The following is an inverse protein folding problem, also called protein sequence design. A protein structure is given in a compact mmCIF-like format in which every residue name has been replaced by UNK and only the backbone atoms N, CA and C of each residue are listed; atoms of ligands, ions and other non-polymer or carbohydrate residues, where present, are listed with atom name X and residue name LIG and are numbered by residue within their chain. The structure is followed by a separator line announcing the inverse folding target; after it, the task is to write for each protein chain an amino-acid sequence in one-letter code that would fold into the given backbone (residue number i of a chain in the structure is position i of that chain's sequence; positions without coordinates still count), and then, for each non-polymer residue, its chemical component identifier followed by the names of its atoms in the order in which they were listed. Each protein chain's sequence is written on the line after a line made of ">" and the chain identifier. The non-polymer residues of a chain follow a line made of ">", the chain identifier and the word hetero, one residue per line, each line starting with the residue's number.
data_IF_191073492599
#
_entry.id   IF_191073492599
#
_cell.length_a   1.000
_cell.length_b   1.000
_cell.length_c   1.000
_cell.angle_alpha   90.00
_cell.angle_beta   90.00
_cell.angle_gamma   90.00
#
_symmetry.space_group_name_H-M   'P 1'
#
loop_
_entity.id
_entity.type
_entity.pdbx_description
1 polymer ?
#
# COMPACT_ATOMS: atom_id res chain seq x y z
N UNK A 1 -3.31 -10.95 22.77
CA UNK A 1 -3.65 -12.48 22.18
C UNK A 1 -4.42 -12.67 21.58
N UNK A 2 -5.85 -11.87 21.80
CA UNK A 2 -6.80 -12.09 21.01
C UNK A 2 -6.60 -11.57 19.17
N UNK A 3 -5.49 -10.75 18.56
CA UNK A 3 -5.11 -10.94 17.43
C UNK A 3 -4.55 -11.75 16.82
N UNK A 4 -3.57 -12.40 17.90
CA UNK A 4 -2.91 -13.96 17.26
C UNK A 4 -3.88 -15.12 17.83
N UNK A 5 -4.79 -14.98 18.40
CA UNK A 5 -6.14 -16.44 18.16
C UNK A 5 -6.64 -16.67 16.45
N UNK A 6 -7.02 -15.36 15.97
CA UNK A 6 -7.71 -15.53 14.34
C UNK A 6 -6.85 -16.33 13.99
N UNK A 7 -5.20 -16.08 14.10
CA UNK A 7 -4.29 -16.68 13.02
C UNK A 7 -3.19 -16.50 13.57
N UNK A 8 -3.02 -17.72 14.80
CA UNK A 8 -1.48 -17.82 15.26
C UNK A 8 -0.30 -17.49 14.67
N UNK A 9 0.27 -16.72 15.04
CA UNK A 9 1.99 -16.76 14.52
C UNK A 9 1.62 -15.87 13.24
N UNK A 10 1.02 -15.15 12.55
CA UNK A 10 0.92 -14.20 11.99
C UNK A 10 1.43 -13.09 12.17
N UNK A 11 1.43 -12.55 13.23
CA UNK A 11 1.94 -11.18 13.53
C UNK A 11 3.34 -11.25 13.88
N UNK A 12 4.26 -10.78 13.69
CA UNK A 12 5.54 -11.02 13.31
C UNK A 12 6.24 -9.32 13.62
N UNK A 13 5.21 -8.28 13.66
CA UNK A 13 5.76 -6.72 14.01
C UNK A 13 4.80 -6.48 15.48
N UNK A 14 5.57 -5.27 15.77
CA UNK A 14 5.02 -5.02 16.88
C UNK A 14 3.84 -4.24 16.88
N UNK A 15 2.52 -3.95 16.93
CA UNK A 15 1.18 -3.71 17.17
C UNK A 15 1.57 -2.28 18.46
N UNK A 16 0.87 -1.19 17.94
CA UNK A 16 0.98 -0.15 18.80
C UNK A 16 -0.35 -0.80 20.08
N UNK A 17 -0.20 -0.16 21.05
CA UNK A 17 -0.55 -0.98 22.46
C UNK A 17 -1.57 0.08 23.29
N UNK A 18 -1.79 1.63 22.49
CA UNK A 18 -2.66 2.29 22.45
C UNK A 18 -3.49 3.04 21.28
N UNK A 19 -4.21 2.99 21.79
CA UNK A 19 -5.26 3.75 19.97
C UNK A 19 -5.05 5.51 20.50
N UNK A 20 -4.56 6.07 19.34
CA UNK A 20 -4.62 7.17 18.58
C UNK A 20 -5.83 7.75 18.61
N UNK A 21 -6.38 8.45 19.55
CA UNK A 21 -7.92 9.29 19.04
C UNK A 21 -7.41 10.78 18.83
N UNK A 22 -8.12 11.12 17.61
CA UNK A 22 -7.49 12.14 16.73
C UNK A 22 -8.91 13.37 16.77
N UNK A 23 -8.85 14.32 17.21
CA UNK A 23 -10.44 15.22 17.09
C UNK A 23 -10.92 15.49 15.66
N UNK A 24 -11.98 15.99 15.44
CA UNK A 24 -12.40 16.18 14.43
C UNK A 24 -11.56 17.14 13.41
N UNK A 25 -11.02 18.38 14.52
CA UNK A 25 -10.63 19.54 13.75
C UNK A 25 -9.04 18.74 12.94
N UNK A 26 -8.43 17.93 13.85
CA UNK A 26 -7.22 17.72 12.98
C UNK A 26 -7.69 16.52 11.94
N UNK A 27 -8.56 15.70 12.08
CA UNK A 27 -9.17 14.92 11.14
C UNK A 27 -9.35 15.78 9.69
N UNK A 28 -10.04 16.88 9.95
CA UNK A 28 -10.25 18.20 8.06
C UNK A 28 -8.82 18.08 7.94
N UNK A 29 -7.68 18.86 9.05
CA UNK A 29 -6.63 19.06 8.58
C UNK A 29 -5.77 17.99 7.72
N UNK A 30 -5.88 16.22 7.99
CA UNK A 30 -5.65 15.24 7.29
C UNK A 30 -6.20 15.02 6.07
N UNK A 31 -7.86 15.37 6.50
CA UNK A 31 -8.54 14.54 5.00
C UNK A 31 -7.85 15.67 3.97
N UNK A 32 -7.79 17.03 4.01
CA UNK A 32 -7.39 18.46 3.26
C UNK A 32 -6.61 18.36 2.39
N UNK A 33 -4.96 17.54 3.35
CA UNK A 33 -3.89 17.25 2.74
C UNK A 33 -4.27 16.08 1.91
N UNK A 34 -5.15 15.16 1.97
CA UNK A 34 -4.74 13.97 1.46
C UNK A 34 -5.73 14.17 0.03
N UNK A 35 -7.25 15.10 0.63
CA UNK A 35 -7.70 15.30 -0.87
C UNK A 35 -6.55 16.19 -1.69
N UNK A 36 -6.01 17.32 -1.30
CA UNK A 36 -4.96 17.86 -2.38
C UNK A 36 -4.20 17.16 -3.00
N UNK A 37 -3.61 16.05 -2.21
CA UNK A 37 -2.67 14.89 -3.07
C UNK A 37 -3.13 14.30 -4.23
N UNK A 38 -4.74 13.58 -3.83
CA UNK A 38 -5.31 13.58 -4.71
C UNK A 38 -5.63 13.92 -5.71
N UNK A 39 -6.00 15.31 -5.28
CA UNK A 39 -5.79 16.23 -7.17
C UNK A 39 -4.73 16.02 -7.49
N UNK A 40 -3.64 16.03 -7.35
CA UNK A 40 -2.90 16.65 -8.05
C UNK A 40 -2.30 14.50 -8.88
N UNK A 41 -2.68 13.58 -8.18
CA UNK A 41 -2.59 12.11 -8.35
C UNK A 41 -3.71 11.72 -9.50
N UNK A 42 -4.71 12.31 -9.58
CA UNK A 42 -5.55 12.44 -10.53
C UNK A 42 -5.69 13.25 -11.74
N UNK A 43 -4.96 14.54 -11.50
CA UNK A 43 -4.54 15.00 -12.74
C UNK A 43 -4.23 14.38 -14.10
N UNK A 44 -4.23 14.47 -15.11
CA UNK A 44 -4.08 13.92 -16.55
C UNK A 44 -2.81 13.92 -16.76
N UNK A 45 -2.00 14.85 -16.29
CA UNK A 45 -0.52 14.91 -16.86
C UNK A 45 0.31 14.02 -15.27
N UNK A 46 -0.16 13.74 -14.59
CA UNK A 46 0.34 13.16 -13.87
C UNK A 46 0.80 11.87 -14.07
N UNK A 47 0.30 11.23 -14.76
CA UNK A 47 1.10 9.66 -15.34
C UNK A 47 2.52 10.39 -16.31
N UNK A 48 2.43 11.29 -17.22
CA UNK A 48 3.69 12.17 -17.57
C UNK A 48 4.84 12.24 -17.01
N UNK A 49 4.68 12.87 -16.08
CA UNK A 49 5.20 13.20 -14.66
C UNK A 49 6.13 12.34 -14.09
N UNK A 50 5.04 10.97 -13.62
CA UNK A 50 5.97 9.99 -13.59
C UNK A 50 6.07 9.33 -13.70
N UNK A 51 6.16 9.50 -15.14
CA UNK A 51 6.79 8.43 -16.48
C UNK A 51 8.34 7.54 -15.72
N UNK A 52 9.28 8.71 -15.60
CA UNK A 52 10.78 8.74 -15.18
C UNK A 52 10.95 7.70 -13.74
N UNK A 53 9.70 7.71 -13.10
CA UNK A 53 9.56 7.13 -11.77
C UNK A 53 9.70 5.62 -11.80
N UNK A 54 9.59 5.08 -13.24
CA UNK A 54 9.45 3.47 -13.44
C UNK A 54 10.71 3.47 -14.04
N UNK A 55 11.48 2.53 -13.72
CA UNK A 55 12.82 1.90 -14.28
C UNK A 55 12.59 1.04 -15.77
N UNK A 56 13.07 1.50 -16.50
CA UNK A 56 12.73 1.06 -18.15
C UNK A 56 12.81 -0.09 -18.22
N UNK A 57 13.62 -1.16 -17.47
CA UNK A 57 13.23 -2.23 -17.42
C UNK A 57 12.09 -3.32 -16.58
N UNK A 58 11.45 -1.90 -15.93
CA UNK A 58 10.70 -2.77 -14.91
C UNK A 58 8.99 -2.01 -15.05
N UNK A 59 9.02 -1.73 -16.49
CA UNK A 59 7.55 -1.76 -17.42
C UNK A 59 6.87 -3.07 -17.49
N UNK A 60 5.86 -3.08 -16.73
CA UNK A 60 4.54 -4.16 -16.96
C UNK A 60 3.61 -3.47 -18.17
N UNK A 61 3.32 -4.63 -18.97
CA UNK A 61 2.25 -4.60 -19.98
C UNK A 61 1.06 -4.40 -19.31
N UNK A 62 0.63 -3.80 -20.15
CA UNK A 62 -1.52 -3.71 -19.63
C UNK A 62 -2.21 -2.10 -19.17
N UNK A 63 -3.58 -1.85 -19.12
CA UNK A 63 -3.81 -1.18 -18.64
C UNK A 63 -3.51 -0.87 -17.31
N UNK A 64 -2.91 0.55 -16.96
CA UNK A 64 -2.29 1.03 -15.57
C UNK A 64 -3.67 1.86 -14.43
N UNK A 65 -4.99 1.49 -15.87
CA UNK A 65 -5.74 2.74 -15.03
C UNK A 65 -5.88 3.64 -14.21
N UNK A 66 -6.76 3.45 -12.96
CA UNK A 66 -6.56 4.43 -11.59
C UNK A 66 -5.14 3.63 -10.25
N UNK A 67 -4.84 4.03 -9.35
CA UNK A 67 -4.23 3.50 -8.48
C UNK A 67 -5.83 3.36 -7.68
N UNK A 68 -5.99 2.32 -7.04
CA UNK A 68 -7.48 1.69 -6.52
C UNK A 68 -6.67 1.84 -4.51
N UNK A 69 -5.42 2.29 -4.24
CA UNK A 69 -4.98 2.51 -2.92
C UNK A 69 -3.86 3.06 -3.13
N UNK A 70 -4.03 4.31 -1.80
CA UNK A 70 -3.09 4.73 -0.93
C UNK A 70 -3.24 4.91 0.11
N UNK A 71 -1.67 4.70 0.51
CA UNK A 71 -1.40 5.02 2.28
C UNK A 71 -0.33 6.51 2.55
N UNK A 72 -1.18 6.90 3.77
CA UNK A 72 -0.83 8.20 3.48
C UNK A 72 -0.12 8.09 4.99
N UNK A 73 1.53 8.68 5.55
CA UNK A 73 1.40 8.41 6.65
C UNK A 73 2.05 9.61 7.35
N UNK A 74 1.81 10.04 8.10
CA UNK A 74 1.82 11.38 8.64
C UNK A 74 2.22 11.39 10.16
N UNK A 75 2.69 11.94 10.52
CA UNK A 75 3.79 12.64 11.33
C UNK A 75 2.72 14.00 12.41
N UNK A 76 2.28 13.82 13.33
CA UNK A 76 1.94 14.71 14.57
C UNK A 76 2.91 15.39 15.16
N UNK A 77 3.17 16.90 14.54
CA UNK A 77 3.66 18.07 14.73
C UNK A 77 3.01 18.75 15.87
N UNK A 78 3.55 19.48 16.76
CA UNK A 78 3.23 20.27 18.03
C UNK A 78 4.11 21.78 17.58
N UNK A 79 3.25 22.77 16.97
CA UNK A 79 3.61 23.94 16.94
C UNK A 79 3.92 25.11 18.24
N UNK A 80 4.31 26.11 17.75
CA UNK A 80 4.92 26.72 19.06
C UNK A 80 4.38 27.39 20.01
N UNK A 81 2.85 27.72 19.58
CA UNK A 81 1.89 27.97 19.88
C UNK A 81 0.88 26.69 21.29
N UNK A 82 1.82 25.31 20.93
CA UNK A 82 1.20 24.45 21.08
C UNK A 82 -0.39 23.13 20.35
N UNK A 83 -0.47 23.89 19.41
CA UNK A 83 -1.24 23.04 18.65
C UNK A 83 -1.31 22.06 17.76
N UNK A 84 -1.75 21.32 16.99
CA UNK A 84 -1.25 19.90 16.51
C UNK A 84 -1.39 19.92 15.28
N UNK A 85 -0.14 19.67 14.43
CA UNK A 85 -0.68 19.93 12.44
C UNK A 85 -0.22 18.45 12.37
N UNK A 86 -0.73 17.65 11.12
CA UNK A 86 -0.24 16.93 10.49
C UNK A 86 1.04 17.82 9.72
N UNK A 87 2.08 16.62 9.24
CA UNK A 87 3.09 16.97 8.40
C UNK A 87 3.32 15.71 7.84
N UNK A 88 3.40 15.19 6.48
CA UNK A 88 3.29 13.97 5.12
C UNK A 88 4.34 13.58 5.86
N UNK A 89 4.62 12.15 5.85
CA UNK A 89 6.26 11.96 6.24
C UNK A 89 6.62 11.06 5.10
N UNK A 90 5.83 10.19 4.23
CA UNK A 90 5.42 9.46 3.06
C UNK A 90 4.18 9.41 2.57
N UNK A 91 3.76 8.99 1.52
CA UNK A 91 2.55 7.82 0.71
C UNK A 91 3.37 6.44 -0.29
N UNK A 92 2.23 5.85 -0.55
CA UNK A 92 2.46 4.77 -1.18
C UNK A 92 1.09 4.47 -1.59
N UNK A 93 1.32 4.32 -3.19
CA UNK A 93 0.18 3.66 -3.98
C UNK A 93 0.35 1.81 -4.20
N UNK A 94 0.35 1.56 -3.27
CA UNK A 94 0.73 -0.01 -2.78
C UNK A 94 -0.37 -0.43 -1.77
N UNK A 95 -0.94 -1.48 -1.60
CA UNK A 95 -1.95 -2.09 -0.74
C UNK A 95 -0.82 -2.18 0.45
N UNK A 96 -1.72 -1.88 1.52
CA UNK A 96 -0.75 -2.08 3.13
C UNK A 96 -2.34 -2.53 4.20
N UNK A 97 -1.61 -3.58 4.49
CA UNK A 97 -2.72 -3.68 5.69
C UNK A 97 -4.16 -3.65 5.84
N UNK A 98 -4.98 -3.05 4.79
CA UNK A 98 -6.38 -2.67 4.72
C UNK A 98 -7.49 -3.72 5.15
N UNK A 99 -7.19 -4.71 5.12
CA UNK A 99 -7.90 -5.93 6.10
C UNK A 99 -7.44 -6.30 7.56
N UNK A 100 -6.08 -5.71 7.76
CA UNK A 100 -5.44 -6.45 9.22
C UNK A 100 -6.26 -5.14 9.74
N UNK A 101 -6.31 -3.99 9.46
CA UNK A 101 -6.97 -2.73 10.07
C UNK A 101 -8.32 -3.16 10.73
N UNK A 102 -9.17 -4.06 10.45
CA UNK A 102 -10.36 -4.50 10.26
C UNK A 102 -10.56 -5.11 11.43
N UNK A 103 -9.38 -6.25 11.70
CA UNK A 103 -9.29 -7.18 12.90
C UNK A 103 -8.68 -6.25 13.92
N UNK A 104 -8.12 -5.47 13.64
CA UNK A 104 -7.18 -4.33 15.01
C UNK A 104 -8.42 -3.52 15.70
N UNK A 105 -9.25 -3.04 14.87
CA UNK A 105 -10.04 -2.10 15.00
C UNK A 105 -11.38 -2.85 16.12
N UNK A 106 -11.65 -4.20 15.59
CA UNK A 106 -12.59 -5.18 16.62
C UNK A 106 -11.75 -5.32 17.64
N UNK A 107 -10.82 -5.62 17.82
CA UNK A 107 -9.84 -6.55 19.01
C UNK A 107 -9.65 -5.31 19.89
N UNK A 108 -9.12 -3.98 19.31
CA UNK A 108 -9.40 -2.64 20.69
C UNK A 108 -10.86 -2.09 20.81
N UNK A 109 -11.52 -2.31 20.07
CA UNK A 109 -13.24 -2.47 20.80
C UNK A 109 -13.61 -3.36 21.89
N UNK A 110 -12.89 -4.51 21.63
CA UNK A 110 -13.11 -5.19 22.84
C UNK A 110 -12.50 -5.36 23.80
N UNK A 111 -10.50 -4.74 24.09
CA UNK A 111 -10.40 -4.55 25.07
C UNK A 111 -10.28 -3.24 25.87
N UNK A 112 -10.36 -1.91 24.92
CA UNK A 112 -10.53 -0.62 25.30
C UNK A 112 -12.00 -0.10 25.25
N UNK A 113 -12.18 0.84 25.97
CA UNK A 113 -13.37 1.91 25.89
C UNK A 113 -13.09 2.70 24.89
N UNK A 114 -13.71 2.22 23.35
CA UNK A 114 -13.66 3.29 22.35
C UNK A 114 -14.96 3.75 22.60
N UNK A 115 -15.00 5.54 22.65
CA UNK A 115 -16.26 6.26 22.91
C UNK A 115 -17.02 5.80 21.37
N UNK A 116 -18.32 5.55 21.44
CA UNK A 116 -19.40 5.23 20.15
C UNK A 116 -19.02 6.43 19.26
N UNK A 117 -18.74 7.59 19.65
CA UNK A 117 -18.37 8.94 18.26
C UNK A 117 -16.80 8.80 17.61
N UNK A 118 -16.18 7.60 18.22
CA UNK A 118 -14.79 7.35 17.70
C UNK A 118 -15.06 6.20 16.49
N UNK A 119 -14.66 6.40 15.45
CA UNK A 119 -14.56 5.47 13.86
C UNK A 119 -13.60 5.29 13.45
N UNK A 120 -12.50 4.12 13.37
CA UNK A 120 -11.60 3.81 12.24
C UNK A 120 -11.91 3.86 11.14
N UNK A 121 -12.99 4.23 10.63
CA UNK A 121 -13.40 4.24 9.22
C UNK A 121 -14.09 5.59 8.94
N UNK A 122 -13.31 6.17 7.67
CA UNK A 122 -13.87 7.59 7.44
C UNK A 122 -15.05 7.67 6.36
N UNK A 123 -15.46 8.88 5.80
CA UNK A 123 -16.44 8.84 4.69
C UNK A 123 -17.42 8.34 5.01
N UNK A 124 -17.86 8.06 6.17
CA UNK A 124 -19.32 7.53 7.17
C UNK A 124 -19.67 6.23 6.66
N UNK A 125 -18.37 5.66 6.46
CA UNK A 125 -18.44 3.75 6.41
C UNK A 125 -18.71 2.87 7.91
N UNK A 126 -19.15 2.10 8.15
CA UNK A 126 -19.01 1.02 9.02
C UNK A 126 -17.70 0.04 8.69
N UNK A 127 -17.86 -0.76 9.34
CA UNK A 127 -16.95 -2.15 8.94
C UNK A 127 -17.56 -3.15 7.57
N UNK A 128 -18.98 -2.69 7.61
CA UNK A 128 -19.80 -4.00 6.63
C UNK A 128 -19.67 -2.76 5.65
N UNK A 129 -20.00 -1.82 5.74
CA UNK A 129 -19.27 -1.40 4.18
C UNK A 129 -18.00 -0.85 3.59
N UNK A 130 -17.26 -0.57 4.52
CA UNK A 130 -16.23 -0.72 4.72
C UNK A 130 -15.33 -2.21 4.01
N UNK A 131 -15.64 -3.37 4.21
CA UNK A 131 -15.27 -4.65 3.46
C UNK A 131 -16.37 -4.68 2.26
N UNK A 132 -17.02 -4.36 1.87
CA UNK A 132 -18.51 -3.96 0.73
C UNK A 132 -17.01 -3.44 -0.27
N UNK A 133 -16.88 -2.29 0.52
CA UNK A 133 -15.97 -1.49 -1.14
C UNK A 133 -14.43 -1.98 -1.13
N UNK A 134 -14.56 -2.76 -0.06
CA UNK A 134 -12.69 -3.20 0.17
C UNK A 134 -12.83 -4.89 -1.40
N UNK A 135 -14.36 -5.01 -1.28
CA UNK A 135 -14.20 -6.07 -1.88
C UNK A 135 -14.50 -5.97 -3.74
N UNK A 136 -15.33 -4.79 -3.49
CA UNK A 136 -15.67 -4.10 -4.79
C UNK A 136 -14.41 -3.69 -5.22
N UNK A 137 -13.48 -3.30 -4.82
CA UNK A 137 -12.37 -2.77 -5.40
C UNK A 137 -11.35 -3.85 -5.89
N UNK A 138 -11.16 -4.39 -4.54
CA UNK A 138 -10.83 -5.93 -5.23
C UNK A 138 -11.21 -7.08 -5.98
N UNK A 139 -12.02 -7.36 -5.96
CA UNK A 139 -13.17 -8.84 -6.88
C UNK A 139 -13.10 -7.90 -8.24
N UNK A 140 -13.90 -6.28 -8.43
CA UNK A 140 -14.42 -5.95 -9.41
C UNK A 140 -15.53 -6.54 -9.88
N UNK A 141 -15.37 -7.34 -11.08
CA UNK A 141 -16.57 -7.73 -11.55
C UNK A 141 -16.96 -9.72 -11.59
N UNK A 142 -15.29 -10.11 -10.68
CA UNK A 142 -14.85 -11.38 -11.04
C UNK A 142 -15.53 -11.54 -9.48
N UNK A 143 -15.82 -13.48 -10.02
CA UNK A 143 -16.12 -14.37 -8.37
C UNK A 143 -14.36 -14.66 -7.94
N UNK A 144 -14.70 -14.64 -6.34
CA UNK A 144 -13.56 -14.42 -5.51
C UNK A 144 -12.60 -16.28 -5.98
N UNK A 145 -13.04 -17.27 -6.80
CA UNK A 145 -11.88 -18.35 -7.11
C UNK A 145 -11.41 -17.56 -8.05
N UNK A 146 -11.78 -16.38 -9.05
CA UNK A 146 -10.80 -16.27 -9.87
C UNK A 146 -10.09 -14.92 -9.45
N UNK A 147 -9.95 -14.45 -9.12
CA UNK A 147 -9.19 -13.34 -8.19
C UNK A 147 -8.12 -14.05 -7.03
N UNK A 148 -7.01 -13.74 -7.24
CA UNK A 148 -5.65 -14.13 -6.24
C UNK A 148 -5.16 -13.01 -5.24
N UNK A 149 -4.62 -13.00 -4.18
CA UNK A 149 -4.14 -12.43 -3.93
C UNK A 149 -2.30 -13.14 -4.23
N UNK A 150 -1.36 -12.10 -4.96
CA UNK A 150 -0.18 -12.67 -5.29
C UNK A 150 0.82 -12.35 -5.01
N UNK A 151 1.43 -12.75 -4.29
CA UNK A 151 2.85 -12.31 -3.02
C UNK A 151 4.28 -13.20 -3.36
N UNK A 152 4.95 -13.21 -2.99
CA UNK A 152 6.49 -14.01 -3.04
C UNK A 152 6.39 -14.65 -1.62
N UNK A 153 6.61 -16.03 -1.43
CA UNK A 153 6.29 -17.23 -0.30
C UNK A 153 5.19 -16.03 0.61
N UNK A 154 3.88 -16.07 0.57
CA UNK A 154 3.03 -15.47 1.16
C UNK A 154 2.67 -15.48 3.03
N UNK A 155 2.71 -16.89 3.08
CA UNK A 155 2.57 -17.34 4.39
C UNK A 155 4.21 -17.17 4.96
N UNK A 156 5.01 -16.91 4.41
CA UNK A 156 6.42 -16.33 5.09
C UNK A 156 6.89 -14.73 4.78
N UNK A 157 5.99 -13.92 4.83
CA UNK A 157 5.91 -12.53 5.05
C UNK A 157 5.54 -11.90 6.17
N UNK A 158 6.27 -10.91 6.43
CA UNK A 158 5.50 -10.52 7.94
C UNK A 158 4.46 -9.29 7.87
N UNK A 159 3.83 -9.40 7.29
CA UNK A 159 2.65 -8.76 6.71
C UNK A 159 1.70 -9.87 6.59
N UNK A 160 2.12 -11.16 6.34
CA UNK A 160 0.90 -12.22 6.28
C UNK A 160 -0.60 -12.50 6.78
N UNK A 161 -0.38 -11.90 7.93
CA UNK A 161 -1.87 -11.16 8.90
C UNK A 161 -2.68 -10.85 7.68
N UNK A 162 -2.90 -9.71 7.79
CA UNK A 162 -3.26 -8.68 6.50
C UNK A 162 -3.75 -9.81 4.81
N UNK A 163 -2.88 -10.72 4.63
CA UNK A 163 -3.43 -11.89 3.88
C UNK A 163 -4.68 -12.27 4.60
N UNK A 164 -4.71 -12.88 5.22
CA UNK A 164 -4.95 -13.82 5.93
C UNK A 164 -6.67 -13.27 6.05
N UNK A 165 -6.45 -11.87 6.61
CA UNK A 165 -7.58 -11.22 7.24
C UNK A 165 -8.63 -10.53 5.95
N UNK A 166 -7.61 -10.64 4.03
CA UNK A 166 -7.95 -10.56 3.26
C UNK A 166 -8.83 -11.85 2.86
N UNK A 167 -8.30 -13.10 2.73
CA UNK A 167 -9.00 -14.10 2.76
C UNK A 167 -9.97 -14.30 3.08
N UNK A 168 -10.18 -14.25 4.86
CA UNK A 168 -11.47 -14.31 5.81
C UNK A 168 -12.71 -13.24 5.31
N UNK A 169 -12.13 -11.83 4.75
CA UNK A 169 -13.33 -10.76 4.41
C UNK A 169 -13.60 -11.22 2.92
N UNK A 170 -12.59 -11.03 2.33
CA UNK A 170 -13.13 -11.14 0.57
C UNK A 170 -12.99 -12.46 0.10
N UNK A 171 -12.39 -13.73 0.61
CA UNK A 171 -12.72 -14.89 0.42
C UNK A 171 -11.83 -15.29 -0.88
N UNK A 172 -10.79 -14.43 -0.98
CA UNK A 172 -9.57 -14.78 -1.83
C UNK A 172 -8.25 -15.29 -1.57
N UNK A 173 -7.83 -16.15 -2.17
CA UNK A 173 -6.45 -16.94 -1.64
C UNK A 173 -5.25 -16.29 -1.53
N UNK A 174 -4.21 -15.96 -0.63
CA UNK A 174 -2.86 -15.76 -0.95
C UNK A 174 -2.14 -17.15 -1.73
N UNK A 175 -1.37 -16.59 -2.94
CA UNK A 175 -1.08 -17.62 -3.89
C UNK A 175 0.28 -16.85 -3.99
N UNK A 176 1.49 -17.88 -3.35
CA UNK A 176 3.04 -17.30 -4.49
C UNK A 176 3.22 -17.62 -5.83
N UNK A 177 3.89 -16.59 -6.37
CA UNK A 177 4.54 -16.26 -7.73
C UNK A 177 5.15 -17.50 -8.53
N UNK A 178 5.39 -18.18 -7.72
CA UNK A 178 6.14 -19.76 -7.96
C UNK A 178 5.05 -20.72 -8.34
N UNK A 179 3.97 -20.71 -7.75
CA UNK A 179 2.35 -21.98 -7.70
C UNK A 179 1.79 -21.52 -9.45
N UNK A 180 2.17 -20.25 -9.81
CA UNK A 180 1.33 -20.11 -11.25
C UNK A 180 1.90 -20.51 -12.45
N UNK A 181 0.78 -20.88 -13.06
CA UNK A 181 0.61 -21.69 -14.17
C UNK A 181 0.36 -21.45 -15.06
N UNK A 182 1.05 -20.77 -16.16
CA UNK A 182 1.15 -19.98 -17.67
C UNK A 182 0.70 -20.76 -18.45
N UNK A 183 -0.38 -20.23 -19.71
CA UNK A 183 -1.04 -21.34 -20.88
C UNK A 183 -1.11 -20.01 -21.32
N UNK A 184 0.28 -19.53 -22.60
CA UNK A 184 -0.34 -18.42 -23.40
C UNK A 184 -0.27 -17.18 -22.68
N UNK A 185 -1.69 -16.60 -22.70
CA UNK A 185 -1.70 -14.94 -21.96
C UNK A 185 -2.18 -15.21 -20.93
N UNK A 186 -2.65 -16.76 -20.66
CA UNK A 186 -3.81 -17.04 -19.06
C UNK A 186 -2.82 -17.39 -18.39
N UNK A 187 -3.32 -17.09 -16.98
CA UNK A 187 -2.94 -17.36 -15.80
C UNK A 187 -3.78 -18.20 -15.05
N UNK A 188 -3.12 -19.55 -14.40
CA UNK A 188 -4.04 -20.24 -13.26
C UNK A 188 -3.59 -20.84 -12.29
N UNK A 189 -4.08 -20.89 -11.31
CA UNK A 189 -3.36 -21.59 -10.07
C UNK A 189 -4.33 -22.96 -9.52
N UNK A 190 -3.82 -23.43 -8.63
CA UNK A 190 -4.44 -24.92 -8.30
C UNK A 190 -5.90 -24.15 -7.01
N UNK A 191 -6.65 -24.56 -6.84
CA UNK A 191 -7.83 -24.18 -5.51
C UNK A 191 -8.14 -25.53 -5.29
N UNK A 192 -8.22 -26.14 -4.12
CA UNK A 192 -8.39 -27.72 -3.91
C UNK A 192 -7.84 -28.40 -4.49
N UNK A 193 -6.32 -28.89 -5.41
CA UNK A 193 -6.04 -29.54 -6.47
C UNK A 193 -6.76 -28.89 -7.93
N UNK A 194 -7.57 -28.26 -7.97
CA UNK A 194 -8.25 -28.20 -9.49
C UNK A 194 -7.78 -26.92 -10.22
N UNK A 195 -7.62 -26.64 -11.10
CA UNK A 195 -6.60 -25.87 -11.91
C UNK A 195 -7.28 -24.02 -12.08
N UNK A 196 -7.32 -23.72 -11.91
CA UNK A 196 -8.56 -22.22 -11.75
C UNK A 196 -7.88 -21.22 -12.51
N UNK A 197 -8.80 -20.62 -13.23
CA UNK A 197 -8.28 -19.24 -14.10
C UNK A 197 -8.31 -18.24 -13.34
N UNK A 198 -7.16 -17.43 -13.22
CA UNK A 198 -6.89 -15.95 -12.85
C UNK A 198 -7.09 -15.28 -13.87
N UNK A 199 -8.45 -14.38 -13.36
CA UNK A 199 -8.71 -13.03 -14.31
C UNK A 199 -8.46 -11.68 -13.56
N UNK A 200 -7.94 -11.81 -12.21
CA UNK A 200 -7.73 -10.43 -11.34
C UNK A 200 -6.81 -10.82 -10.40
N UNK A 201 -5.86 -10.40 -10.41
CA UNK A 201 -4.96 -10.33 -9.25
C UNK A 201 -4.50 -8.87 -8.25
N UNK A 202 -4.48 -9.21 -7.23
CA UNK A 202 -4.71 -8.32 -5.96
C UNK A 202 -2.57 -8.44 -5.57
N UNK A 203 -2.30 -7.02 -6.46
CA UNK A 203 -0.83 -7.49 -6.30
C UNK A 203 -0.30 -7.04 -5.14
N UNK A 204 0.94 -7.84 -4.25
CA UNK A 204 1.35 -7.45 -3.15
C UNK A 204 2.79 -8.06 -3.44
N UNK A 205 3.44 -7.90 -4.61
CA UNK A 205 4.73 -8.53 -5.06
C UNK A 205 5.17 -6.83 -5.18
N UNK A 206 7.04 -7.07 -4.35
CA UNK A 206 7.63 -5.51 -5.10
C UNK A 206 8.61 -6.20 -5.85
N UNK A 207 9.04 -5.67 -6.98
CA UNK A 207 9.82 -6.12 -7.67
C UNK A 207 11.61 -5.79 -7.02
N UNK A 208 12.13 -4.85 -6.06
CA UNK A 208 13.07 -5.21 -5.20
C UNK A 208 13.27 -6.39 -4.89
N UNK A 209 12.00 -6.72 -3.87
CA UNK A 209 11.93 -7.92 -2.89
C UNK A 209 12.48 -9.67 -4.21
N UNK A 210 11.97 -9.43 -5.69
CA UNK A 210 11.58 -9.83 -6.15
C UNK A 210 13.33 -10.38 -6.79
N UNK A 211 13.91 -8.80 -6.82
CA UNK A 211 15.22 -9.40 -7.71
C UNK A 211 16.05 -9.99 -6.44
N UNK A 212 16.00 -9.93 -5.07
CA UNK A 212 16.50 -10.84 -4.02
C UNK A 212 16.16 -12.36 -4.07
N UNK A 213 15.35 -12.70 -4.28
CA UNK A 213 14.87 -14.08 -4.22
C UNK A 213 15.80 -14.92 -5.10
N UNK A 214 16.56 -16.06 -4.80
CA UNK A 214 16.95 -17.20 -5.87
C UNK A 214 16.29 -17.24 -7.36
N UNK A 215 17.55 -17.29 -7.99
CA UNK A 215 17.32 -17.00 -9.26
C UNK A 215 16.15 -17.67 -10.23
N UNK A 216 15.66 -19.48 -9.74
CA UNK A 216 14.32 -19.65 -10.09
C UNK A 216 12.95 -19.03 -9.20
N UNK A 217 13.03 -18.30 -8.62
CA UNK A 217 11.95 -17.37 -8.15
C UNK A 217 11.77 -16.23 -9.21
N UNK A 218 12.97 -15.68 -9.86
CA UNK A 218 13.06 -14.37 -9.89
C UNK A 218 12.88 -14.52 -11.73
N UNK A 219 12.69 -16.23 -12.66
CA UNK A 219 12.36 -16.46 -13.72
C UNK A 219 10.88 -16.42 -13.51
N UNK A 220 10.08 -17.23 -12.51
CA UNK A 220 9.25 -16.77 -12.30
C UNK A 220 8.52 -16.02 -12.00
N UNK A 221 9.30 -14.72 -11.66
CA UNK A 221 8.49 -13.23 -11.60
C UNK A 221 8.59 -12.80 -12.96
N UNK A 222 9.14 -13.22 -14.07
CA UNK A 222 9.28 -12.50 -15.68
C UNK A 222 7.36 -12.61 -16.15
N UNK A 223 6.81 -13.54 -15.36
CA UNK A 223 5.15 -13.19 -15.76
C UNK A 223 5.04 -11.56 -15.85
N UNK A 224 5.23 -10.88 -14.91
CA UNK A 224 5.09 -9.53 -14.78
C UNK A 224 5.49 -8.68 -16.15
N UNK A 225 6.41 -9.07 -16.80
CA UNK A 225 6.97 -8.24 -17.95
C UNK A 225 5.88 -9.27 -19.39
N UNK A 226 5.09 -9.52 -19.12
CA UNK A 226 4.83 -10.72 -20.42
C UNK A 226 3.00 -9.64 -20.47
N UNK A 227 2.58 -9.85 -21.78
CA UNK A 227 1.47 -9.38 -22.27
C UNK A 227 0.28 -10.72 -21.49
N UNK A 228 -0.34 -10.36 -20.53
CA UNK A 228 -1.34 -11.15 -19.82
C UNK A 228 -2.37 -10.73 -20.20
N UNK A 229 -3.72 -11.90 -20.08
CA UNK A 229 -5.27 -11.48 -20.16
C UNK A 229 -5.56 -11.67 -18.54
N UNK A 230 -5.47 -10.54 -17.71
CA UNK A 230 -5.54 -10.36 -16.67
C UNK A 230 -5.43 -8.47 -16.06
N UNK A 231 -6.53 -8.42 -14.83
CA UNK A 231 -6.31 -7.20 -14.46
C UNK A 231 -5.67 -7.32 -13.19
N UNK A 232 -5.08 -5.90 -13.25
CA UNK A 232 -4.22 -5.92 -11.75
C UNK A 232 -4.60 -4.81 -11.10
N UNK A 233 -4.66 -4.89 -9.87
CA UNK A 233 -5.17 -4.40 -8.80
C UNK A 233 -4.22 -4.42 -7.55
N UNK A 234 -3.24 -3.24 -7.02
CA UNK A 234 -3.32 -2.21 -8.42
C UNK A 234 -2.30 -2.57 -9.47
N UNK A 235 -2.05 -1.82 -10.20
CA UNK A 235 -1.75 -2.39 -11.62
C UNK A 235 0.14 -1.54 -10.95
N UNK A 236 1.18 -2.60 -11.13
CA UNK A 236 2.49 -2.56 -10.49
C UNK A 236 3.32 -1.24 -10.24
N UNK A 237 3.23 -0.63 -11.47
CA UNK A 237 3.59 1.08 -11.92
C UNK A 237 3.08 1.47 -10.50
N UNK A 238 1.95 1.73 -9.97
CA UNK A 238 1.30 2.67 -9.11
C UNK A 238 2.47 2.69 -7.78
N UNK A 239 3.26 1.61 -7.55
CA UNK A 239 4.52 1.64 -6.82
C UNK A 239 5.20 2.28 -6.65
N UNK A 240 5.68 3.10 -8.15
CA UNK A 240 6.78 3.74 -8.66
C UNK A 240 5.99 5.48 -8.84
N UNK A 241 4.99 5.43 -9.40
CA UNK A 241 4.21 6.53 -9.70
C UNK A 241 4.21 7.61 -8.10
N UNK A 242 3.27 6.30 -7.62
CA UNK A 242 2.81 7.24 -5.83
C UNK A 242 3.61 6.90 -4.79
N UNK A 243 5.03 7.36 -4.42
CA UNK A 243 5.69 6.87 -3.56
C UNK A 243 6.76 8.40 -3.92
N UNK A 244 7.74 8.57 -2.52
CA UNK A 244 8.55 9.62 -2.48
C UNK A 244 9.05 10.45 -3.39
N UNK A 245 8.92 9.89 -5.06
CA UNK A 245 9.24 10.25 -5.94
C UNK A 245 7.67 11.56 -6.53
N UNK A 246 7.02 11.61 -6.01
CA UNK A 246 6.11 12.40 -6.07
C UNK A 246 5.91 13.24 -4.85
N UNK A 247 6.93 13.65 -3.95
CA UNK A 247 6.63 14.73 -2.89
C UNK A 247 7.24 16.08 -3.38
N UNK A 248 8.17 15.61 -4.26
CA UNK A 248 8.65 16.79 -5.33
C UNK A 248 7.65 17.74 -5.80
N UNK A 249 6.66 16.65 -6.06
CA UNK A 249 5.35 17.53 -7.46
C UNK A 249 4.04 18.22 -6.48
N UNK A 250 4.29 17.96 -5.20
CA UNK A 250 3.15 18.36 -3.59
C UNK A 250 3.74 19.72 -3.73
N UNK A 251 2.35 20.56 -3.82
CA UNK A 251 2.38 21.80 -2.88
C UNK A 251 1.43 22.19 -1.69
N UNK A 252 1.88 22.00 -0.48
CA UNK A 252 0.72 21.88 0.86
C UNK A 252 0.95 22.17 1.81
N UNK A 253 0.64 22.95 2.99
CA UNK A 253 1.44 22.94 4.36
C UNK A 253 1.43 22.13 4.79
N UNK A 254 1.16 21.22 4.63
CA UNK A 254 1.10 20.06 5.55
C UNK A 254 1.83 18.73 5.10
N UNK A 255 2.52 19.26 3.77
CA UNK A 255 3.64 18.43 2.99
C UNK A 255 4.73 19.20 2.89
N UNK A 256 5.97 18.85 3.58
CA UNK A 256 7.17 19.67 3.59
C UNK A 256 7.68 19.58 2.21
N UNK A 257 7.98 20.46 2.17
CA UNK A 257 8.88 21.22 1.06
C UNK A 257 9.92 19.78 0.69
N UNK A 258 9.67 19.29 -0.35
CA UNK A 258 10.66 18.27 -1.09
C UNK A 258 11.65 18.26 -2.29
N UNK A 259 12.63 17.92 -2.43
CA UNK A 259 13.52 18.29 -3.86
C UNK A 259 14.08 16.87 -4.23
N UNK A 260 14.61 16.64 -5.30
CA UNK A 260 15.43 15.66 -6.10
C UNK A 260 16.55 16.36 -5.93
N UNK A 261 17.81 15.32 -5.41
CA UNK A 261 19.13 15.72 -4.56
C UNK A 261 19.98 16.36 -6.21
N UNK A 262 19.63 15.54 -7.52
CA UNK A 262 20.38 16.24 -8.25
C UNK A 262 19.76 17.31 -9.50
N UNK A 263 18.64 17.67 -9.01
CA UNK A 263 18.29 19.62 -9.28
C UNK A 263 19.09 19.90 -7.50
N UNK A 264 19.57 19.51 -6.93
CA UNK A 264 20.10 20.62 -5.65
C UNK A 264 21.66 21.06 -6.74
N UNK A 265 22.11 22.70 -6.70
CA UNK A 265 23.25 22.94 -7.24
C UNK A 265 23.92 23.42 -6.16
N UNK A 266 23.17 23.57 -4.82
CA UNK A 266 24.07 24.28 -3.62
C UNK A 266 23.16 23.25 -2.74
N UNK A 267 23.99 22.29 -1.94
CA UNK A 267 23.82 21.64 -0.15
C UNK A 267 22.99 23.47 0.72
N UNK A 268 21.73 22.74 1.11
CA UNK A 268 21.56 23.92 2.34
C UNK A 268 22.51 23.99 3.50
N UNK A 269 22.26 25.38 3.99
CA UNK A 269 23.15 25.55 5.15
C UNK A 269 22.96 24.71 6.24
N UNK A 270 21.76 24.40 6.48
CA UNK A 270 20.96 24.08 7.45
C UNK A 270 20.35 22.56 7.39
N UNK A 271 21.70 21.44 6.86
CA UNK A 271 21.26 20.29 6.82
C UNK A 271 20.44 19.20 7.84
N UNK A 272 20.92 19.66 9.13
CA UNK A 272 19.74 19.25 10.38
C UNK A 272 18.71 19.39 10.04
N UNK A 273 18.06 20.30 9.08
CA UNK A 273 16.52 20.96 9.01
C UNK A 273 15.97 19.36 7.96
N UNK A 274 16.93 18.70 7.16
CA UNK A 274 16.45 18.04 6.61
C UNK A 274 16.59 16.11 6.82
N UNK A 275 15.68 15.84 5.92
CA UNK A 275 16.12 14.13 6.07
C UNK A 275 16.20 13.93 4.33
N UNK A 276 17.29 12.91 4.08
CA UNK A 276 17.80 12.23 2.76
C UNK A 276 17.07 11.03 2.83
N UNK A 277 16.16 10.83 1.38
CA UNK A 277 15.23 9.58 1.05
C UNK A 277 15.83 8.55 -0.15
N UNK A 278 15.62 7.21 0.24
CA UNK A 278 15.72 6.96 -1.28
C UNK A 278 14.52 6.85 -1.88
N UNK A 279 14.19 7.11 -2.57
CA UNK A 279 13.06 7.41 -3.74
C UNK A 279 12.17 6.21 -3.93
N UNK A 280 12.27 4.91 -3.89
CA UNK A 280 11.34 3.81 -3.81
C UNK A 280 11.93 2.46 -2.29
N UNK A 281 11.95 3.08 -1.52
CA UNK A 281 12.57 2.33 -0.05
C UNK A 281 11.43 2.38 0.86
N UNK A 282 11.07 1.12 1.15
CA UNK A 282 9.91 1.21 2.23
C UNK A 282 10.59 0.40 3.26
N UNK A 283 9.96 0.73 4.72
CA UNK A 283 10.25 0.34 5.92
C UNK A 283 11.19 1.06 6.63
N UNK A 284 11.76 2.26 6.39
CA UNK A 284 12.68 3.41 6.52
C UNK A 284 14.08 2.78 6.20
N UNK A 285 14.04 1.71 5.12
CA UNK A 285 15.24 1.70 4.75
C UNK A 285 16.22 2.48 3.76
N UNK A 286 17.38 2.75 4.24
CA UNK A 286 18.07 4.32 3.40
C UNK A 286 18.16 5.65 3.66
N UNK A 287 16.86 5.76 4.67
CA UNK A 287 16.61 7.29 5.22
C UNK A 287 17.56 7.70 6.24
N UNK A 288 18.13 8.90 5.83
CA UNK A 288 19.17 9.25 6.43
C UNK A 288 18.58 10.80 7.36
N UNK A 289 18.44 10.43 8.45
CA UNK A 289 17.84 12.08 9.10
C UNK A 289 19.02 12.48 9.39
N UNK A 290 20.33 12.71 9.29
CA UNK A 290 21.67 13.91 9.25
C UNK A 290 22.01 13.52 7.99
N UNK A 291 21.97 14.00 7.09
CA UNK A 291 22.47 13.67 5.82
C UNK A 291 23.81 14.69 5.74
#
# INVERSE_FOLDING_TARGET
>A
EELNSAHPGAIEFRVAETAVFVPKSFKHKLLDACESIVDIITDPSFISKTDKAIPASLNVPGNIGHSQFIAFDFGICVNEDGTYEPQLIEMQGFPSLFAYEILLDDVFRNHFTVPASFSAYLGNHTKESYIEELKNIILGKYAPEHVILLEIFPHQQKTRIDFYCTQDYIGIQPVCITELIREGKKLFYLRNGEKTPVHRIYNRVIFDDLFQQPADVQEKGKIFFEDLDVEWVPHPSWFYRISKYTLPLIRHPYVPSTFFLNEITQLPADLENYVLKPLFSFAGSGVNIHP
#
